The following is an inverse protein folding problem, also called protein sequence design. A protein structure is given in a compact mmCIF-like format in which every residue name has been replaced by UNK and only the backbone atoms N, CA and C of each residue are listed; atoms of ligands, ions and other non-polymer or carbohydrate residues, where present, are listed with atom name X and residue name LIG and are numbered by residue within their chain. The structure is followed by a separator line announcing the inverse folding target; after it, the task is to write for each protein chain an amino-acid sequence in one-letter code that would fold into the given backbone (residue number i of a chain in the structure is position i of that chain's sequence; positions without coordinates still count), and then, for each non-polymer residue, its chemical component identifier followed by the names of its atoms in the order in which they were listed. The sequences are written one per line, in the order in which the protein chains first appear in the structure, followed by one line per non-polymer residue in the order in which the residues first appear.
data_IF_440354205116
#
_entry.id   IF_440354205116
#
_cell.length_a   1.000
_cell.length_b   1.000
_cell.length_c   1.000
_cell.angle_alpha   90.00
_cell.angle_beta   90.00
_cell.angle_gamma   90.00
#
_symmetry.space_group_name_H-M   'P 1'
#
loop_
_entity.id
_entity.type
_entity.pdbx_description
1 polymer ?
#
# COMPACT_ATOMS: atom_id res chain seq x y z
N UNK A 1 34.51 -20.75 47.43
CA UNK A 1 34.01 -19.38 46.79
C UNK A 1 33.58 -20.11 45.20
N UNK A 2 32.29 -20.48 45.39
CA UNK A 2 32.43 -20.86 43.38
C UNK A 2 31.56 -19.43 42.71
N UNK A 3 32.64 -19.17 41.82
CA UNK A 3 32.47 -18.20 41.04
C UNK A 3 31.91 -18.73 39.43
N UNK A 4 30.45 -18.40 39.30
CA UNK A 4 29.83 -18.20 38.39
C UNK A 4 30.57 -17.02 37.51
N UNK A 5 30.83 -17.73 35.57
CA UNK A 5 31.07 -16.93 34.69
C UNK A 5 29.79 -16.48 34.58
N UNK A 6 29.72 -15.51 34.24
CA UNK A 6 28.66 -14.58 33.76
C UNK A 6 29.27 -14.68 32.11
N UNK A 7 28.52 -15.54 31.42
CA UNK A 7 28.61 -15.59 29.67
C UNK A 7 27.14 -14.38 29.74
N UNK A 8 27.93 -13.72 28.31
CA UNK A 8 27.54 -12.28 28.04
C UNK A 8 26.36 -12.75 27.03
N UNK A 9 25.20 -12.78 27.59
CA UNK A 9 24.27 -13.42 26.43
C UNK A 9 24.42 -12.00 25.50
N UNK A 10 25.11 -11.94 24.63
CA UNK A 10 25.21 -11.12 22.92
C UNK A 10 23.92 -11.48 22.54
N UNK A 11 22.76 -11.44 23.03
CA UNK A 11 21.56 -11.54 22.43
C UNK A 11 21.23 -10.39 21.28
N UNK A 12 22.14 -10.63 20.27
CA UNK A 12 21.62 -10.01 18.70
C UNK A 12 19.66 -10.27 18.52
N UNK A 13 19.16 -9.44 18.70
CA UNK A 13 17.49 -9.18 18.48
C UNK A 13 18.08 -8.82 16.79
N UNK A 14 17.80 -9.80 16.49
CA UNK A 14 17.27 -10.19 14.95
C UNK A 14 15.75 -9.79 14.77
N UNK A 15 16.05 -8.65 14.72
CA UNK A 15 14.10 -8.01 14.31
C UNK A 15 13.91 -8.62 13.54
N UNK A 16 13.48 -9.62 13.19
CA UNK A 16 12.51 -10.40 12.09
C UNK A 16 11.30 -9.09 11.32
N UNK A 17 11.98 -8.96 10.42
CA UNK A 17 11.15 -7.87 9.39
C UNK A 17 9.07 -8.23 9.25
N UNK A 18 8.32 -7.65 9.73
CA UNK A 18 7.69 -8.43 9.18
C UNK A 18 7.23 -8.49 7.80
N UNK A 19 7.32 -10.14 7.35
CA UNK A 19 6.97 -10.26 6.03
C UNK A 19 5.59 -9.76 6.26
N UNK A 20 5.36 -8.84 5.17
CA UNK A 20 4.10 -7.97 5.11
C UNK A 20 3.60 -9.11 3.99
N UNK A 21 3.00 -9.61 3.77
CA UNK A 21 2.60 -10.81 2.45
C UNK A 21 1.66 -9.39 2.23
N UNK A 22 2.25 -9.70 0.62
CA UNK A 22 1.93 -8.46 -0.41
C UNK A 22 0.28 -9.18 -0.35
N UNK A 23 -0.61 -8.61 -0.36
CA UNK A 23 -2.12 -9.45 0.16
C UNK A 23 -2.54 -9.13 -1.42
N UNK A 24 -2.99 -10.10 -2.14
CA UNK A 24 -3.04 -10.06 -3.33
C UNK A 24 -3.29 -8.62 -4.44
N UNK A 25 -2.45 -8.37 -5.28
CA UNK A 25 -2.75 -7.07 -6.53
C UNK A 25 -3.03 -7.95 -7.24
N UNK A 26 -5.22 -7.00 -6.94
CA UNK A 26 -5.89 -7.63 -7.93
C UNK A 26 -5.16 -6.49 -9.33
N UNK A 27 -4.89 -7.60 -10.46
CA UNK A 27 -4.01 -6.69 -11.57
C UNK A 27 -5.11 -6.08 -12.24
N UNK A 28 -5.45 -4.59 -12.27
CA UNK A 28 -6.17 -4.05 -13.06
C UNK A 28 -6.06 -3.83 -14.41
N UNK A 29 -6.57 -4.66 -15.00
CA UNK A 29 -6.94 -5.17 -16.30
C UNK A 29 -7.11 -3.62 -16.72
N UNK A 30 -6.70 -2.56 -17.60
CA UNK A 30 -7.62 -1.15 -18.26
C UNK A 30 -6.62 -1.10 -19.31
N UNK A 31 -7.73 -0.44 -20.73
CA UNK A 31 -7.00 -0.04 -21.76
C UNK A 31 -5.46 0.83 -22.15
N UNK A 32 -4.73 0.61 -23.20
CA UNK A 32 -3.53 1.39 -22.95
C UNK A 32 -4.12 2.56 -22.72
N UNK A 33 -4.95 3.44 -23.42
CA UNK A 33 -4.93 4.83 -23.54
C UNK A 33 -5.54 5.32 -21.83
N UNK A 34 -5.83 4.84 -21.35
CA UNK A 34 -6.28 4.36 -19.93
C UNK A 34 -4.46 4.20 -18.93
N UNK A 35 -4.36 3.63 -18.94
CA UNK A 35 -2.96 3.13 -18.58
C UNK A 35 -2.09 4.26 -18.19
N UNK A 36 -1.79 5.17 -19.72
CA UNK A 36 -1.01 6.15 -19.61
C UNK A 36 -1.53 7.43 -18.53
N UNK A 37 -2.53 7.59 -18.53
CA UNK A 37 -3.30 8.68 -18.17
C UNK A 37 -3.48 8.34 -16.26
N UNK A 38 -3.13 6.85 -15.87
CA UNK A 38 -3.24 6.69 -14.23
C UNK A 38 -1.96 6.87 -13.85
N UNK A 39 -0.64 6.42 -14.95
CA UNK A 39 0.17 6.24 -14.78
C UNK A 39 0.92 7.94 -14.44
N UNK A 40 0.85 8.74 -15.28
CA UNK A 40 0.97 10.04 -14.76
C UNK A 40 0.23 10.51 -13.80
N UNK A 41 -0.84 10.03 -13.43
CA UNK A 41 -1.54 11.05 -12.24
C UNK A 41 -0.54 10.20 -11.12
N UNK A 42 -0.67 8.81 -11.26
CA UNK A 42 0.06 8.11 -9.63
C UNK A 42 1.67 8.92 -9.57
N UNK A 43 2.06 9.24 -10.76
CA UNK A 43 3.52 9.67 -10.94
C UNK A 43 3.50 10.97 -10.17
N UNK A 44 2.63 12.09 -10.50
CA UNK A 44 2.13 13.30 -9.58
C UNK A 44 1.58 13.35 -7.92
N UNK A 45 1.11 12.46 -7.59
CA UNK A 45 0.56 12.02 -6.55
C UNK A 45 1.07 11.14 -5.55
N UNK A 46 2.17 10.68 -5.82
CA UNK A 46 3.25 9.67 -5.56
C UNK A 46 2.47 8.81 -4.77
N UNK A 47 1.75 7.61 -6.16
CA UNK A 47 1.33 6.24 -5.27
C UNK A 47 1.17 5.64 -6.54
N UNK A 48 0.89 4.38 -5.76
CA UNK A 48 0.79 3.30 -6.91
C UNK A 48 0.32 3.82 -7.95
N UNK A 49 -0.07 3.24 -9.14
CA UNK A 49 -0.85 3.10 -10.28
C UNK A 49 -2.01 2.26 -9.82
N UNK A 50 -1.80 1.13 -9.11
CA UNK A 50 -3.03 0.61 -8.49
C UNK A 50 -4.21 1.46 -7.35
N UNK A 51 -3.31 2.09 -6.48
CA UNK A 51 -3.76 2.97 -5.78
C UNK A 51 -4.28 4.54 -6.06
N UNK A 52 -3.81 5.15 -7.49
CA UNK A 52 -4.31 6.18 -7.90
C UNK A 52 -6.26 4.76 -8.63
N UNK A 53 -5.48 4.29 -9.42
CA UNK A 53 -7.01 3.79 -9.88
C UNK A 53 -8.12 3.95 -8.46
N UNK A 54 -8.17 2.96 -7.81
CA UNK A 54 -8.78 3.26 -6.23
C UNK A 54 -9.11 4.51 -5.79
N UNK A 55 -8.34 5.32 -5.86
CA UNK A 55 -8.52 6.77 -5.14
C UNK A 55 -9.09 7.26 -6.39
N UNK A 56 -9.73 7.11 -7.70
CA UNK A 56 -10.06 7.54 -8.74
C UNK A 56 -11.59 6.75 -8.69
N UNK A 57 -12.00 5.60 -8.42
CA UNK A 57 -13.25 5.07 -8.22
C UNK A 57 -13.33 5.59 -6.76
N UNK A 58 -13.00 5.70 -5.73
CA UNK A 58 -13.67 6.44 -4.69
C UNK A 58 -14.44 7.73 -4.98
N UNK A 59 -13.01 8.86 -5.27
CA UNK A 59 -13.84 10.02 -6.08
C UNK A 59 -15.35 9.75 -6.96
N UNK A 60 -15.51 8.91 -7.93
CA UNK A 60 -16.54 8.70 -8.23
C UNK A 60 -17.37 8.50 -7.78
N UNK A 61 -17.33 7.54 -6.78
CA UNK A 61 -18.51 7.09 -6.16
C UNK A 61 -18.60 8.66 -4.93
N UNK A 62 -18.02 8.75 -4.51
CA UNK A 62 -18.64 10.45 -3.57
C UNK A 62 -18.97 11.17 -4.36
N UNK A 63 -18.77 11.60 -5.87
CA UNK A 63 -19.35 12.61 -6.71
C UNK A 63 -20.40 12.22 -7.12
N UNK A 64 -20.95 10.45 -7.14
CA UNK A 64 -22.37 10.19 -7.50
C UNK A 64 -23.28 9.92 -5.98
N UNK A 65 -23.40 9.63 -5.41
CA UNK A 65 -23.20 9.77 -4.21
C UNK A 65 -23.72 10.93 -3.68
N UNK A 66 -23.31 11.82 -3.80
CA UNK A 66 -23.75 13.73 -3.81
C UNK A 66 -24.82 14.19 -4.68
N UNK A 67 -24.38 13.53 -6.08
CA UNK A 67 -25.78 13.89 -7.16
C UNK A 67 -26.87 13.14 -6.69
N UNK A 68 -27.16 12.04 -6.31
CA UNK A 68 -28.21 11.57 -6.01
C UNK A 68 -29.05 12.08 -4.86
N UNK A 69 -28.21 12.73 -3.91
CA UNK A 69 -28.77 13.58 -2.06
C UNK A 69 -29.15 14.69 -2.57
N UNK A 70 -29.21 15.47 -3.84
CA UNK A 70 -29.75 16.78 -4.13
C UNK A 70 -31.30 16.46 -5.55
N UNK A 71 -30.79 14.80 -5.95
CA UNK A 71 -32.22 14.71 -6.63
C UNK A 71 -33.41 14.66 -6.13
#
# INVERSE_FOLDING_TARGET
MKYYDIVPQSKEYHMKEPEVKACNNMLVRMPAEMKEKITEGAKRSFRSANNEVLYRLQLADEILSKATANA
#
